data_IF_278019202745
#
_entry.id   IF_278019202745
#
_cell.length_a   1.000
_cell.length_b   1.000
_cell.length_c   1.000
_cell.angle_alpha   90.00
_cell.angle_beta   90.00
_cell.angle_gamma   90.00
#
_symmetry.space_group_name_H-M   'P 1'
#
loop_
_entity.id
_entity.type
_entity.pdbx_description
1 polymer ?
#
# COMPACT_ATOMS: atom_id res chain seq x y z
N UNK A 1 13.03 77.97 59.18
CA UNK A 1 14.34 77.16 59.00
C UNK A 1 14.42 75.76 58.85
N UNK A 2 13.64 75.67 57.26
CA UNK A 2 13.77 73.63 57.00
C UNK A 2 14.46 73.51 56.19
N UNK A 3 15.28 72.75 55.72
CA UNK A 3 16.17 72.32 54.58
C UNK A 3 15.18 71.44 53.73
N UNK A 4 14.82 71.40 53.00
CA UNK A 4 13.84 70.67 51.68
C UNK A 4 15.35 69.54 51.48
N UNK A 5 14.91 67.76 51.81
CA UNK A 5 15.79 66.70 51.39
C UNK A 5 14.92 66.77 50.41
N UNK A 6 15.58 66.74 49.54
CA UNK A 6 15.60 66.37 47.74
C UNK A 6 15.86 64.55 47.96
N UNK A 7 14.49 63.85 47.33
CA UNK A 7 14.57 62.22 47.50
C UNK A 7 14.52 62.15 45.99
N UNK A 8 16.11 61.89 45.53
CA UNK A 8 16.35 61.70 44.69
C UNK A 8 16.17 59.25 44.23
N UNK A 9 14.65 59.38 43.75
CA UNK A 9 13.95 58.04 43.42
C UNK A 9 14.88 57.46 41.82
N UNK A 10 15.54 56.74 41.92
CA UNK A 10 16.27 55.97 40.84
C UNK A 10 15.63 55.36 40.26
N UNK A 11 14.78 55.02 39.54
CA UNK A 11 13.34 53.66 38.57
C UNK A 11 15.02 53.30 38.01
N UNK A 12 14.97 52.16 38.81
CA UNK A 12 15.77 50.86 38.03
C UNK A 12 14.76 50.63 36.91
N UNK A 13 14.74 50.68 35.13
CA UNK A 13 14.33 50.05 34.41
C UNK A 13 14.78 48.16 34.14
N UNK A 14 13.98 47.58 34.84
CA UNK A 14 14.77 46.24 34.49
C UNK A 14 14.13 45.96 32.70
N UNK A 15 14.56 45.97 31.80
CA UNK A 15 14.50 45.77 30.80
C UNK A 15 14.29 43.95 30.68
N UNK A 16 12.94 43.22 30.52
CA UNK A 16 12.20 41.92 30.45
C UNK A 16 12.45 41.82 28.88
N UNK A 17 14.07 41.16 29.01
CA UNK A 17 14.12 40.66 27.63
C UNK A 17 13.42 39.13 27.71
N UNK A 18 12.03 39.00 26.42
CA UNK A 18 11.53 37.51 26.44
C UNK A 18 12.51 37.03 25.66
N UNK A 19 12.88 35.67 26.25
CA UNK A 19 13.11 34.34 25.78
C UNK A 19 12.48 33.70 24.70
N UNK A 20 12.83 34.08 23.22
CA UNK A 20 12.13 33.01 22.94
C UNK A 20 12.51 32.11 22.77
N UNK A 21 11.54 30.84 23.48
CA UNK A 21 12.20 29.61 23.35
C UNK A 21 11.47 29.20 21.73
N UNK A 22 12.05 28.91 21.21
CA UNK A 22 11.95 28.38 19.72
C UNK A 22 11.74 26.69 19.71
N UNK A 23 10.76 26.57 20.12
CA UNK A 23 10.46 25.03 20.37
C UNK A 23 10.72 24.10 18.67
N UNK A 24 11.95 24.38 18.11
CA UNK A 24 12.01 23.11 17.42
C UNK A 24 10.71 21.84 17.41
N UNK A 25 10.13 21.80 16.99
CA UNK A 25 9.22 20.86 16.76
C UNK A 25 9.90 19.96 15.80
N UNK A 26 10.44 18.90 16.58
CA UNK A 26 11.11 17.96 16.21
C UNK A 26 9.90 16.75 14.94
N UNK A 27 9.82 17.43 13.69
CA UNK A 27 9.47 16.32 12.53
C UNK A 27 9.96 15.24 12.69
N UNK A 28 8.74 13.95 12.83
CA UNK A 28 9.60 12.88 13.35
C UNK A 28 9.67 12.39 11.87
N UNK A 29 10.92 11.55 12.10
CA UNK A 29 11.72 11.01 11.31
C UNK A 29 10.51 10.44 10.43
N UNK A 30 10.35 11.25 9.48
CA UNK A 30 9.78 10.66 8.22
C UNK A 30 10.46 9.32 7.57
N UNK A 31 10.46 8.06 7.86
CA UNK A 31 10.85 7.03 7.33
C UNK A 31 10.97 7.49 5.89
N UNK A 32 12.26 7.42 5.65
CA UNK A 32 12.88 8.15 3.89
C UNK A 32 11.96 6.87 3.48
N UNK A 33 10.98 7.26 2.83
CA UNK A 33 10.57 6.06 1.87
C UNK A 33 10.90 5.66 0.85
N UNK A 34 11.54 4.23 0.83
CA UNK A 34 12.30 3.78 -0.12
C UNK A 34 11.68 3.82 -1.17
N UNK A 35 12.31 4.14 -2.24
CA UNK A 35 11.74 4.37 -3.64
C UNK A 35 11.74 3.42 -4.18
N UNK A 36 10.88 3.04 -5.01
CA UNK A 36 10.97 2.17 -5.94
C UNK A 36 12.59 2.08 -7.11
N UNK A 37 13.60 0.94 -6.34
CA UNK A 37 14.64 1.30 -7.21
C UNK A 37 14.79 0.54 -8.70
N UNK A 38 13.34 0.72 -9.03
CA UNK A 38 13.25 0.16 -10.97
C UNK A 38 12.46 0.96 -11.69
N UNK A 39 13.59 1.38 -12.17
CA UNK A 39 12.32 1.81 -13.30
C UNK A 39 11.23 1.83 -13.63
N UNK A 40 9.68 2.17 -14.09
CA UNK A 40 8.80 1.64 -15.22
C UNK A 40 8.81 1.75 -16.18
N UNK A 41 9.16 0.94 -16.93
CA UNK A 41 8.54 0.34 -18.33
C UNK A 41 7.23 0.14 -18.66
N UNK A 42 7.22 0.07 -20.46
CA UNK A 42 5.94 -0.79 -20.86
C UNK A 42 6.30 -1.91 -20.67
N UNK A 43 7.25 -2.58 -20.94
CA UNK A 43 7.35 -3.73 -20.67
C UNK A 43 7.46 -4.59 -19.13
N UNK A 44 7.56 -4.20 -18.63
CA UNK A 44 8.13 -4.39 -16.94
C UNK A 44 6.33 -4.09 -16.50
N UNK A 45 5.37 -3.08 -16.95
CA UNK A 45 4.06 -2.89 -16.42
C UNK A 45 2.84 -4.03 -17.55
N UNK A 46 3.35 -4.43 -18.46
CA UNK A 46 2.84 -5.30 -19.13
C UNK A 46 3.00 -6.58 -18.43
N UNK A 47 4.43 -6.79 -17.74
CA UNK A 47 4.90 -7.87 -16.94
C UNK A 47 3.93 -8.27 -15.66
N UNK A 48 3.87 -6.79 -15.02
CA UNK A 48 3.00 -6.67 -13.35
C UNK A 48 1.39 -6.95 -13.57
N UNK A 49 1.19 -6.48 -14.65
CA UNK A 49 -0.22 -6.78 -15.05
C UNK A 49 -0.98 -8.16 -14.89
N UNK A 50 0.43 -8.94 -15.67
CA UNK A 50 -0.71 -10.12 -15.94
C UNK A 50 0.39 -10.82 -14.88
N UNK A 51 1.24 -10.80 -14.21
CA UNK A 51 1.48 -11.10 -12.18
C UNK A 51 0.30 -10.92 -11.78
N UNK A 52 -0.23 -9.56 -11.61
CA UNK A 52 -1.41 -9.05 -10.89
C UNK A 52 -2.43 -10.15 -11.31
N UNK A 53 -3.00 -10.08 -12.32
CA UNK A 53 -4.08 -11.08 -12.89
C UNK A 53 -4.33 -12.17 -12.99
N UNK A 54 -2.92 -13.33 -12.44
CA UNK A 54 -2.59 -14.55 -12.54
C UNK A 54 -2.98 -14.79 -11.19
N UNK A 55 -1.82 -13.95 -10.22
CA UNK A 55 -2.01 -14.12 -8.75
C UNK A 55 -2.38 -13.74 -7.28
N UNK A 56 -2.75 -12.53 -7.96
CA UNK A 56 -3.37 -11.35 -6.91
C UNK A 56 -5.23 -11.16 -7.36
N UNK A 57 -4.89 -11.20 -8.51
CA UNK A 57 -6.77 -10.89 -8.78
C UNK A 57 -7.52 -11.32 -7.98
N UNK A 58 -7.72 -12.92 -7.90
CA UNK A 58 -8.39 -13.85 -7.27
C UNK A 58 -9.32 -13.81 -6.63
N UNK A 59 -7.99 -12.77 -5.33
CA UNK A 59 -8.60 -11.97 -3.47
C UNK A 59 -8.63 -10.96 -4.18
N UNK A 60 -7.55 -9.84 -4.98
CA UNK A 60 -7.83 -8.68 -4.97
C UNK A 60 -9.36 -7.80 -5.26
N UNK A 61 -8.72 -8.85 -6.71
CA UNK A 61 -10.25 -8.07 -7.50
C UNK A 61 -9.47 -7.37 -8.69
N UNK A 62 -9.70 -7.51 -10.11
CA UNK A 62 -9.05 -7.06 -11.16
C UNK A 62 -8.84 -5.46 -11.01
N UNK A 63 -9.62 -5.19 -10.44
CA UNK A 63 -9.31 -3.50 -10.49
C UNK A 63 -8.20 -3.12 -8.76
N UNK A 64 -8.49 -4.23 -8.25
CA UNK A 64 -7.60 -4.14 -6.40
C UNK A 64 -8.86 -3.86 -5.90
N UNK A 65 -10.28 -3.71 -5.89
CA UNK A 65 -10.93 -3.54 -5.15
C UNK A 65 -11.32 -4.10 -3.53
N UNK A 66 -10.68 -5.27 -3.87
CA UNK A 66 -10.72 -6.33 -2.62
C UNK A 66 -12.00 -7.15 -2.45
N UNK A 67 -12.94 -6.77 -3.66
CA UNK A 67 -14.71 -7.45 -3.55
C UNK A 67 -14.83 -8.65 -4.32
N UNK A 68 -13.89 -9.65 -4.54
CA UNK A 68 -14.23 -10.81 -4.49
C UNK A 68 -14.97 -11.95 -4.13
N UNK A 69 -15.73 -12.59 -5.00
CA UNK A 69 -16.85 -13.78 -3.98
C UNK A 69 -15.87 -14.74 -3.21
N UNK A 70 -14.41 -14.82 -3.77
CA UNK A 70 -13.53 -15.84 -2.72
C UNK A 70 -13.33 -14.70 -1.78
N UNK A 71 -12.68 -13.40 -1.60
CA UNK A 71 -12.33 -12.78 -0.94
C UNK A 71 -13.86 -12.49 0.41
N UNK A 72 -15.26 -12.67 -0.27
CA UNK A 72 -15.61 -12.65 1.02
C UNK A 72 -16.36 -14.27 1.55
N UNK A 73 -16.09 -15.32 0.58
CA UNK A 73 -16.42 -16.34 1.06
C UNK A 73 -15.47 -16.99 2.30
N UNK A 74 -13.87 -16.58 2.15
CA UNK A 74 -13.01 -16.44 3.39
C UNK A 74 -13.34 -16.00 4.35
N UNK A 75 -13.93 -14.80 4.09
CA UNK A 75 -14.00 -13.61 5.32
C UNK A 75 -13.10 -12.73 5.66
N UNK A 76 -12.14 -12.49 4.71
CA UNK A 76 -11.23 -11.34 4.48
C UNK A 76 -11.92 -9.94 4.06
N UNK A 77 -10.94 -9.40 4.81
CA UNK A 77 -10.93 -7.80 5.23
C UNK A 77 -10.27 -6.91 4.18
N UNK A 78 -9.87 -6.69 2.87
CA UNK A 78 -9.38 -6.14 1.62
C UNK A 78 -9.50 -4.90 1.55
N UNK A 79 -7.72 -4.26 1.43
CA UNK A 79 -7.74 -2.90 1.03
C UNK A 79 -8.20 -2.74 -0.28
N UNK A 80 -9.28 -1.37 -0.35
CA UNK A 80 -9.25 -1.31 -1.56
C UNK A 80 -8.44 -0.28 -1.40
N UNK A 81 -7.94 -0.94 -3.19
CA UNK A 81 -6.69 0.15 -4.11
C UNK A 81 -7.10 1.19 -4.89
N UNK A 82 -8.87 1.07 -5.09
CA UNK A 82 -8.93 2.43 -5.80
C UNK A 82 -8.81 3.11 -5.09
N UNK A 83 -9.38 2.91 -4.01
CA UNK A 83 -9.00 4.35 -3.09
C UNK A 83 -7.67 5.25 -3.37
N UNK A 84 -7.42 6.74 -3.53
CA UNK A 84 -6.21 7.27 -3.71
C UNK A 84 -5.78 7.20 -2.80
N UNK A 85 -6.62 7.43 -1.39
CA UNK A 85 -5.65 7.15 -0.23
C UNK A 85 -5.36 6.30 0.73
N UNK A 86 -5.40 4.72 0.00
CA UNK A 86 -5.82 3.35 0.73
C UNK A 86 -4.25 3.10 0.69
N UNK A 87 -2.82 3.60 -0.42
CA UNK A 87 -1.73 2.92 0.24
C UNK A 87 -0.68 4.30 0.18
N UNK A 88 -1.51 5.59 0.44
CA UNK A 88 -0.48 6.78 0.84
C UNK A 88 0.47 6.83 1.61
N UNK A 89 -0.05 6.09 2.89
CA UNK A 89 1.26 6.05 4.30
C UNK A 89 1.94 5.26 4.32
N UNK A 90 1.92 3.94 3.19
CA UNK A 90 2.78 2.75 2.87
C UNK A 90 4.14 2.51 2.02
N UNK A 91 5.07 2.90 2.51
CA UNK A 91 6.37 3.01 1.82
C UNK A 91 6.12 1.54 0.46
N UNK A 92 6.99 1.90 -0.59
CA UNK A 92 7.38 0.75 -1.41
C UNK A 92 7.53 -0.09 -0.87
N UNK A 93 9.03 -0.02 -0.41
CA UNK A 93 9.52 -1.33 0.38
C UNK A 93 8.55 -2.11 1.34
N UNK A 94 8.03 -1.55 2.20
CA UNK A 94 6.46 -1.73 2.66
C UNK A 94 5.54 -3.13 1.87
N UNK A 95 5.44 -2.24 0.91
CA UNK A 95 4.34 -3.25 -0.52
C UNK A 95 5.39 -3.98 -0.86
N UNK A 96 6.69 -4.02 -1.32
CA UNK A 96 7.55 -5.01 -1.83
C UNK A 96 7.46 -6.10 -0.89
N UNK A 97 7.66 -6.00 0.47
CA UNK A 97 8.11 -6.67 1.47
C UNK A 97 6.65 -8.08 1.94
N UNK A 98 4.95 -6.77 1.86
CA UNK A 98 4.63 -7.69 2.05
C UNK A 98 3.98 -8.83 0.14
N UNK A 99 4.36 -8.71 -0.78
CA UNK A 99 4.41 -9.32 -1.63
C UNK A 99 5.21 -10.74 -1.59
N UNK A 100 6.48 -10.08 -0.75
CA UNK A 100 7.74 -10.83 -1.65
C UNK A 100 7.53 -12.31 -0.11
N UNK A 101 7.58 -11.76 1.03
CA UNK A 101 7.19 -12.38 2.47
C UNK A 101 5.34 -13.00 2.50
N UNK A 102 4.84 -12.55 1.61
CA UNK A 102 3.27 -12.89 1.99
C UNK A 102 2.80 -11.99 3.38
N UNK A 103 1.45 -11.77 3.72
CA UNK A 103 0.87 -11.60 4.60
C UNK A 103 0.22 -12.57 5.65
N UNK A 104 0.01 -12.71 7.37
CA UNK A 104 -0.40 -13.77 7.61
C UNK A 104 -0.90 -14.80 7.28
N UNK A 105 -2.05 -15.92 7.16
CA UNK A 105 -1.95 -17.27 7.27
C UNK A 105 -2.70 -17.31 5.46
N UNK A 106 -3.68 -16.29 5.12
CA UNK A 106 -3.71 -16.11 3.55
C UNK A 106 -3.39 -15.39 2.71
N UNK A 107 -2.41 -14.38 2.27
CA UNK A 107 -1.70 -13.73 1.38
C UNK A 107 -0.55 -14.69 1.45
N UNK A 108 0.13 -15.38 0.63
CA UNK A 108 1.13 -16.64 0.39
C UNK A 108 2.38 -15.55 -0.04
N UNK A 109 3.08 -16.14 0.08
CA UNK A 109 4.52 -15.51 -0.56
C UNK A 109 4.43 -15.21 -2.08
N UNK A 110 4.89 -14.03 -2.95
CA UNK A 110 5.12 -14.36 -4.20
C UNK A 110 6.65 -15.13 -4.12
N UNK A 111 6.44 -16.47 -5.12
CA UNK A 111 7.79 -17.21 -5.54
C UNK A 111 8.63 -16.45 -6.33
N UNK A 112 10.32 -16.93 -5.31
CA UNK A 112 11.14 -15.73 -6.35
C UNK A 112 11.28 -16.60 -7.71
N UNK A 113 10.95 -17.78 -7.99
CA UNK A 113 10.97 -18.46 -9.15
C UNK A 113 10.46 -18.38 -9.99
N UNK A 114 9.19 -17.83 -9.71
CA UNK A 114 8.39 -17.12 -10.82
C UNK A 114 8.33 -15.32 -11.12
N UNK A 115 8.34 -14.89 -9.93
CA UNK A 115 9.08 -13.57 -10.10
C UNK A 115 10.53 -13.16 -9.62
N UNK A 116 11.06 -12.11 -10.05
CA UNK A 116 12.24 -11.91 -9.33
C UNK A 116 11.99 -10.43 -8.92
N UNK A 117 12.96 -9.88 -8.14
CA UNK A 117 12.90 -8.42 -7.23
C UNK A 117 11.98 -7.49 -8.25
N UNK A 118 12.90 -7.38 -9.75
CA UNK A 118 12.52 -6.49 -10.56
C UNK A 118 11.28 -6.52 -10.92
N UNK A 119 10.48 -7.86 -10.89
CA UNK A 119 9.14 -8.06 -11.41
C UNK A 119 8.02 -7.41 -10.34
N UNK A 120 8.71 -8.19 -8.69
CA UNK A 120 7.83 -7.78 -7.66
C UNK A 120 7.97 -5.76 -7.49
N UNK A 121 8.86 -5.27 -8.05
CA UNK A 121 8.75 -4.08 -7.73
C UNK A 121 8.09 -3.13 -8.97
N UNK A 122 7.87 -4.16 -10.03
CA UNK A 122 6.96 -3.58 -11.15
C UNK A 122 5.81 -4.00 -10.44
N UNK A 123 4.88 -4.82 -9.96
CA UNK A 123 3.92 -5.06 -9.02
C UNK A 123 3.67 -3.97 -8.05
N UNK A 124 4.60 -3.43 -7.02
CA UNK A 124 4.83 -2.63 -6.32
C UNK A 124 4.14 -1.09 -7.51
N UNK A 125 4.68 -0.93 -8.03
CA UNK A 125 4.50 0.40 -9.32
C UNK A 125 2.90 0.52 -9.90
N UNK A 126 2.42 -0.78 -10.19
CA UNK A 126 1.16 -1.24 -11.02
C UNK A 126 0.24 -1.17 -9.75
N UNK A 127 0.36 -1.63 -8.69
CA UNK A 127 -0.17 -1.59 -7.40
C UNK A 127 -0.86 0.20 -6.96
N UNK A 128 0.56 1.50 -7.11
CA UNK A 128 0.20 2.57 -7.19
C UNK A 128 -0.43 3.33 -8.27
N UNK A 129 -0.72 2.48 -9.64
CA UNK A 129 -1.37 3.03 -10.22
C UNK A 129 -3.00 2.68 -10.25
N UNK A 130 -3.14 1.43 -9.66
CA UNK A 130 -4.41 1.43 -9.36
C UNK A 130 -5.30 2.74 -8.31
N UNK A 131 -4.75 3.13 -7.57
CA UNK A 131 -5.09 4.15 -6.45
C UNK A 131 -5.24 5.42 -7.49
N UNK A 132 -4.48 5.96 -8.86
CA UNK A 132 -4.56 6.81 -9.49
C UNK A 132 -5.62 6.44 -10.80
N UNK A 133 -6.29 5.59 -11.23
CA UNK A 133 -6.66 5.17 -11.77
C UNK A 133 -6.67 4.73 -13.00
N UNK A 134 -5.39 3.82 -12.92
CA UNK A 134 -4.84 3.02 -13.87
C UNK A 134 -5.99 1.94 -14.75
N UNK A 135 -6.17 1.79 -15.67
CA UNK A 135 -6.97 0.57 -15.90
C UNK A 135 -6.28 -0.66 -15.62
N UNK A 136 -7.69 -1.19 -14.77
CA UNK A 136 -7.31 -2.77 -14.10
C UNK A 136 -6.72 -3.61 -15.46
N UNK A 137 -6.10 -4.93 -14.82
CA UNK A 137 -5.70 -6.10 -15.54
C UNK A 137 -7.51 -6.55 -16.36
N UNK A 138 -7.08 -7.51 -17.57
CA UNK A 138 -8.30 -8.03 -17.58
C UNK A 138 -8.18 -9.51 -17.06
N UNK A 139 -9.59 -9.72 -16.41
CA UNK A 139 -9.15 -11.08 -15.63
C UNK A 139 -8.72 -12.53 -16.65
N UNK A 140 -8.21 -12.94 -16.29
CA UNK A 140 -7.44 -14.15 -16.80
C UNK A 140 -8.82 -15.12 -17.68
N UNK A 141 -8.64 -15.03 -19.33
CA UNK A 141 -9.37 -15.64 -20.06
C UNK A 141 -9.34 -17.23 -19.07
N UNK A 142 -10.85 -17.51 -18.78
CA UNK A 142 -10.79 -18.83 -18.47
C UNK A 142 -10.26 -19.79 -18.96
N UNK A 143 -9.66 -20.86 -18.24
CA UNK A 143 -9.30 -22.24 -19.78
C UNK A 143 -10.43 -22.30 -20.57
N UNK A 144 -9.99 -22.50 -22.10
CA UNK A 144 -11.22 -22.56 -23.00
C UNK A 144 -11.72 -24.39 -22.81
N UNK A 145 -11.27 -24.91 -21.87
CA UNK A 145 -10.97 -26.15 -21.87
C UNK A 145 -11.71 -27.09 -20.80
N UNK A 146 -12.42 -26.12 -19.65
CA UNK A 146 -13.40 -26.49 -19.14
C UNK A 146 -14.84 -26.74 -19.66
N UNK A 147 -14.79 -27.77 -20.83
CA UNK A 147 -15.93 -28.16 -21.09
C UNK A 147 -17.01 -28.91 -19.83
N UNK A 148 -18.17 -28.64 -19.44
CA UNK A 148 -18.64 -28.39 -18.21
C UNK A 148 -18.78 -30.94 -18.89
N UNK A 149 -17.94 -30.86 -17.64
CA UNK A 149 -18.18 -32.65 -17.51
C UNK A 149 -19.45 -32.84 -17.19
N UNK A 150 -19.99 -33.96 -18.45
CA UNK A 150 -20.89 -34.57 -18.70
C UNK A 150 -21.63 -35.14 -17.33
N UNK A 151 -22.64 -34.97 -16.86
CA UNK A 151 -23.27 -36.52 -15.75
C UNK A 151 -23.14 -37.29 -16.06
N UNK A 152 -22.18 -38.03 -14.93
CA UNK A 152 -21.81 -39.21 -14.84
C UNK A 152 -23.52 -40.04 -14.66
N UNK A 153 -23.42 -40.94 -16.12
CA UNK A 153 -24.67 -42.34 -16.22
C UNK A 153 -24.24 -42.74 -15.10
N UNK A 154 -25.89 -43.18 -14.41
CA UNK A 154 -25.18 -43.96 -12.57
C UNK A 154 -25.33 -45.37 -13.71
N UNK A 155 -24.59 -46.22 -12.88
CA UNK A 155 -24.71 -47.88 -13.14
C UNK A 155 -25.89 -48.43 -13.64
N UNK A 156 -25.82 -48.63 -14.16
CA UNK A 156 -26.83 -49.73 -14.67
C UNK A 156 -27.29 -51.10 -13.70
N UNK A 157 -28.61 -51.43 -12.83
CA UNK A 157 -28.57 -52.81 -12.07
C UNK A 157 -28.36 -53.62 -12.79
N UNK A 158 -27.49 -54.79 -12.65
CA UNK A 158 -27.05 -55.76 -12.94
C UNK A 158 -28.13 -56.77 -12.47
N UNK A 159 -28.61 -57.37 -13.94
CA UNK A 159 -29.01 -58.71 -13.70
C UNK A 159 -28.50 -60.10 -13.72
#
# INVERSE_FOLDING_TARGET
MLKPFALVCAVALVAIVPLSVSTFAATPPQAAASTNPVKPTAASQDKAKKLYAQDCAICHGDNGNGKTDLATSMNLTLTDWTDPKSLASKPDQELFDDIRKGKGDKMPPEDAGRAKDADVWGLVTYLRGLSKGQPSAPAPAAPADAAPAAPATPPSPNR
#
